data_IF_468993083784
#
_entry.id   IF_468993083784
#
_cell.length_a   1.000
_cell.length_b   1.000
_cell.length_c   1.000
_cell.angle_alpha   90.00
_cell.angle_beta   90.00
_cell.angle_gamma   90.00
#
_symmetry.space_group_name_H-M   'P 1'
#
loop_
_entity.id
_entity.type
_entity.pdbx_description
1 polymer ?
#
# COMPACT_ATOMS: atom_id res chain seq x y z
N UNK A 1 5.03 -18.99 -10.25
CA UNK A 1 5.01 -17.96 -9.48
C UNK A 1 4.82 -17.97 -7.70
N UNK A 2 5.63 -17.52 -7.04
CA UNK A 2 5.26 -17.73 -5.27
C UNK A 2 4.91 -16.76 -5.38
N UNK A 3 3.70 -16.96 -4.38
CA UNK A 3 2.74 -15.84 -3.64
C UNK A 3 3.02 -15.91 -2.31
N UNK A 4 2.73 -15.23 -1.09
CA UNK A 4 2.13 -15.06 0.17
C UNK A 4 1.69 -14.52 0.86
N UNK A 5 0.15 -14.87 1.49
CA UNK A 5 0.13 -13.14 2.53
C UNK A 5 0.66 -13.74 4.11
N UNK A 6 0.46 -12.61 4.76
CA UNK A 6 0.62 -12.07 5.74
C UNK A 6 0.21 -10.50 6.11
N UNK A 7 -0.03 -11.15 7.62
CA UNK A 7 -0.10 -9.78 8.54
C UNK A 7 0.88 -8.85 9.03
N UNK A 8 1.28 -7.39 9.25
CA UNK A 8 2.34 -6.88 9.32
C UNK A 8 1.54 -6.12 10.29
N UNK A 9 2.40 -5.37 11.40
CA UNK A 9 1.84 -4.23 12.36
C UNK A 9 2.77 -2.81 12.02
N UNK A 10 2.17 -1.78 11.41
CA UNK A 10 2.62 -0.60 10.90
C UNK A 10 2.71 0.20 11.68
N UNK A 11 3.57 0.98 12.23
CA UNK A 11 3.65 2.63 13.28
C UNK A 11 3.86 3.58 12.21
N UNK A 12 2.36 4.31 11.87
CA UNK A 12 2.19 5.37 10.40
C UNK A 12 1.59 6.98 11.10
N UNK A 13 1.65 7.48 10.54
CA UNK A 13 0.94 8.68 10.60
C UNK A 13 0.28 8.98 9.68
N UNK A 14 -0.74 10.16 9.55
CA UNK A 14 -1.77 10.54 8.41
C UNK A 14 -0.87 10.17 6.84
N UNK A 15 -0.30 11.19 6.86
CA UNK A 15 0.51 11.45 6.03
C UNK A 15 1.14 10.07 5.20
N UNK A 16 1.88 9.49 5.87
CA UNK A 16 2.11 8.36 5.60
C UNK A 16 1.54 6.99 4.80
N UNK A 17 0.27 7.22 5.45
CA UNK A 17 -1.00 6.34 4.94
C UNK A 17 -1.64 7.19 3.75
N UNK A 18 -1.41 8.59 3.86
CA UNK A 18 -1.99 9.26 2.57
C UNK A 18 -1.05 8.77 1.25
N UNK A 19 0.17 8.86 1.48
CA UNK A 19 0.85 8.14 0.30
C UNK A 19 1.34 6.90 0.10
N UNK A 20 0.79 6.05 1.14
CA UNK A 20 0.81 4.29 0.52
C UNK A 20 -0.40 4.55 -0.12
N UNK A 21 -1.95 4.92 0.23
CA UNK A 21 -2.73 4.92 -0.68
C UNK A 21 -2.54 5.53 -1.73
N UNK A 22 -1.91 6.80 -1.70
CA UNK A 22 -1.63 7.34 -3.13
C UNK A 22 -1.05 6.38 -4.69
N UNK A 23 0.06 5.91 -3.52
CA UNK A 23 1.05 4.94 -4.60
C UNK A 23 0.44 3.78 -4.84
N UNK A 24 -0.47 3.00 -4.11
CA UNK A 24 -0.86 1.54 -4.22
C UNK A 24 -2.06 2.05 -5.27
N UNK A 25 -2.51 3.17 -5.24
CA UNK A 25 -3.53 3.66 -6.37
C UNK A 25 -3.47 3.89 -7.39
N UNK A 26 -1.96 4.44 -7.61
CA UNK A 26 -1.33 4.74 -8.97
C UNK A 26 -0.58 3.29 -9.13
N UNK A 27 -0.40 2.14 -8.58
CA UNK A 27 -0.25 1.13 -9.32
C UNK A 27 -1.12 0.38 -10.24
N UNK A 28 -2.39 0.44 -9.77
CA UNK A 28 -3.36 0.38 -10.00
C UNK A 28 -4.00 0.79 -11.33
N UNK A 29 -4.33 2.53 -11.00
CA UNK A 29 -3.79 2.81 -12.49
C UNK A 29 -3.47 3.29 -13.41
N UNK A 30 -2.52 3.66 -13.24
CA UNK A 30 -0.87 3.36 -14.09
C UNK A 30 -0.29 2.07 -14.72
N UNK A 31 -0.03 1.12 -13.43
CA UNK A 31 -0.07 -0.16 -13.80
C UNK A 31 -0.48 -0.98 -14.18
N UNK A 32 -1.84 -1.40 -13.61
CA UNK A 32 -3.00 -1.96 -14.47
C UNK A 32 -3.62 -1.28 -15.46
N UNK A 33 -4.28 -0.52 -15.18
CA UNK A 33 -5.46 -0.13 -16.21
C UNK A 33 -5.36 0.36 -17.84
N UNK A 34 -3.88 1.54 -17.43
CA UNK A 34 -3.67 2.39 -18.34
C UNK A 34 -1.84 1.90 -18.94
N UNK A 35 -1.25 0.77 -18.62
CA UNK A 35 -0.06 0.26 -18.73
C UNK A 35 1.05 1.25 -18.93
N UNK A 36 0.71 2.49 -18.24
CA UNK A 36 1.81 3.67 -18.15
C UNK A 36 3.05 3.46 -17.14
N UNK A 37 3.76 2.87 -17.49
CA UNK A 37 5.11 3.07 -16.63
C UNK A 37 5.21 4.51 -16.80
N UNK A 38 5.46 5.24 -17.48
CA UNK A 38 6.46 6.66 -17.08
C UNK A 38 5.59 7.34 -16.01
N UNK A 39 4.07 7.40 -16.08
CA UNK A 39 3.05 7.60 -15.65
C UNK A 39 3.40 7.33 -14.54
N UNK A 40 3.28 5.97 -13.88
CA UNK A 40 3.40 5.35 -12.97
C UNK A 40 5.11 6.14 -12.21
N UNK A 41 5.59 6.05 -12.86
CA UNK A 41 7.31 6.77 -12.00
C UNK A 41 7.56 7.63 -11.36
N UNK A 42 6.63 8.63 -12.71
CA UNK A 42 6.02 10.15 -12.53
C UNK A 42 4.81 10.14 -10.94
N UNK A 43 4.31 9.62 -10.81
CA UNK A 43 3.26 9.50 -9.92
C UNK A 43 3.92 9.29 -8.48
N UNK A 44 4.57 7.72 -8.09
CA UNK A 44 5.73 7.13 -7.16
C UNK A 44 6.55 8.26 -6.79
N UNK A 45 7.17 9.22 -8.02
CA UNK A 45 8.08 10.19 -7.38
C UNK A 45 7.63 11.08 -6.26
N UNK A 46 6.39 10.83 -6.20
CA UNK A 46 5.99 12.24 -5.17
C UNK A 46 5.54 11.51 -3.80
N UNK A 47 6.13 10.32 -3.76
CA UNK A 47 5.88 9.82 -2.31
C UNK A 47 7.08 8.48 -2.24
N UNK A 48 8.08 9.00 -2.75
CA UNK A 48 9.37 8.10 -2.38
C UNK A 48 9.72 7.40 -1.52
N UNK A 49 9.21 8.49 -0.17
CA UNK A 49 9.23 8.30 1.42
C UNK A 49 9.01 7.08 2.29
N UNK A 50 7.62 6.42 0.98
CA UNK A 50 6.71 5.30 1.67
C UNK A 50 6.99 4.12 0.97
N UNK A 51 7.84 3.72 -0.63
CA UNK A 51 7.74 2.58 -1.11
C UNK A 51 8.72 1.86 -0.59
N UNK A 52 9.75 1.63 0.11
CA UNK A 52 10.14 0.28 0.86
C UNK A 52 8.77 0.36 2.02
N UNK A 53 8.48 0.77 2.21
CA UNK A 53 7.13 0.26 3.37
C UNK A 53 5.67 -0.08 2.93
N UNK A 54 5.76 0.17 1.55
CA UNK A 54 4.25 -0.56 0.67
C UNK A 54 4.70 -1.32 0.00
N UNK A 55 5.84 -1.07 -1.21
CA UNK A 55 6.45 -2.21 -2.11
C UNK A 55 7.62 -3.33 -1.60
N UNK A 56 8.36 -2.77 -0.34
CA UNK A 56 9.89 -3.24 -0.41
C UNK A 56 10.74 -2.78 -1.18
N UNK A 57 10.89 -2.03 -1.90
CA UNK A 57 11.30 -1.55 -2.94
C UNK A 57 11.28 0.21 -3.05
N UNK A 58 13.23 0.44 -2.96
CA UNK A 58 13.73 1.50 -2.65
C UNK A 58 13.30 3.39 -3.96
N UNK A 59 13.03 2.93 -4.69
CA UNK A 59 12.97 3.80 -5.98
C UNK A 59 11.43 3.47 -6.76
N UNK A 60 11.33 4.68 -7.02
CA UNK A 60 10.25 4.67 -8.32
C UNK A 60 10.59 3.66 -9.25
N UNK A 61 11.07 4.26 -10.13
CA UNK A 61 11.83 3.41 -11.42
C UNK A 61 11.62 1.69 -11.13
N UNK A 62 12.29 1.45 -9.76
CA UNK A 62 12.50 -0.31 -9.71
C UNK A 62 10.89 -0.49 -8.95
N UNK A 63 9.97 0.08 -8.73
CA UNK A 63 8.79 -0.15 -8.28
C UNK A 63 8.30 -0.34 -9.89
N UNK A 64 8.29 0.30 -10.39
CA UNK A 64 7.51 0.58 -11.41
C UNK A 64 8.11 -0.68 -12.33
N UNK A 65 9.04 -1.17 -12.62
CA UNK A 65 9.61 -2.45 -13.66
C UNK A 65 9.31 -3.58 -13.07
N UNK A 66 9.65 -3.41 -11.68
CA UNK A 66 8.45 -4.80 -10.89
C UNK A 66 7.28 -5.36 -11.20
N UNK A 67 6.93 -4.00 -11.27
CA UNK A 67 5.02 -4.42 -11.45
C UNK A 67 4.59 -4.31 -12.90
N UNK A 68 5.18 -3.86 -13.64
CA UNK A 68 5.46 -4.29 -15.12
C UNK A 68 5.99 -6.00 -15.53
N UNK A 69 6.72 -6.63 -15.08
CA UNK A 69 7.34 -7.66 -14.58
C UNK A 69 6.60 -8.76 -13.88
N UNK A 70 5.97 -8.36 -13.05
CA UNK A 70 4.89 -9.37 -12.58
C UNK A 70 3.46 -9.34 -13.38
N UNK A 71 3.16 -8.07 -13.49
CA UNK A 71 1.86 -7.97 -14.35
C UNK A 71 2.38 -8.58 -15.75
N UNK A 72 3.45 -9.24 -16.34
CA UNK A 72 3.77 -9.57 -17.69
C UNK A 72 3.85 -11.46 -17.44
N UNK A 73 4.07 -11.30 -16.09
CA UNK A 73 4.13 -13.26 -15.64
C UNK A 73 2.50 -13.59 -14.92
N UNK A 74 2.09 -12.90 -14.95
CA UNK A 74 0.73 -13.01 -13.84
C UNK A 74 -0.60 -14.05 -15.40
N UNK A 75 -0.80 -14.65 -15.24
CA UNK A 75 -2.12 -15.13 -16.17
C UNK A 75 -3.42 -13.90 -16.10
N UNK A 76 -4.06 -14.15 -17.29
CA UNK A 76 -5.14 -12.82 -17.19
C UNK A 76 -6.21 -12.76 -15.66
N UNK A 77 -6.48 -14.04 -15.58
CA UNK A 77 -7.47 -14.04 -14.36
C UNK A 77 -6.23 -13.54 -12.81
N UNK A 78 -5.26 -14.32 -13.13
CA UNK A 78 -4.76 -13.63 -11.52
C UNK A 78 -4.37 -12.00 -11.65
N UNK A 79 -4.24 -11.92 -12.55
CA UNK A 79 -3.69 -10.26 -12.68
C UNK A 79 -5.56 -9.20 -12.54
N UNK A 80 -6.33 -10.06 -12.66
CA UNK A 80 -8.11 -9.69 -12.32
C UNK A 80 -7.99 -9.61 -11.17
N UNK A 81 -7.38 -10.84 -10.25
CA UNK A 81 -7.82 -11.24 -8.85
C UNK A 81 -6.80 -9.92 -7.99
N UNK A 82 -5.27 -9.82 -8.41
CA UNK A 82 -4.94 -8.78 -7.70
C UNK A 82 -5.04 -7.58 -7.91
N UNK A 83 -5.62 -6.77 -9.17
CA UNK A 83 -6.31 -5.70 -9.08
C UNK A 83 -7.78 -5.56 -8.12
N UNK A 84 -8.41 -6.42 -7.96
CA UNK A 84 -9.70 -5.99 -7.05
C UNK A 84 -8.55 -6.03 -5.82
N UNK A 85 -7.49 -6.83 -5.40
CA UNK A 85 -7.54 -7.40 -3.85
C UNK A 85 -6.84 -5.50 -3.61
N UNK A 86 -6.31 -4.81 -4.57
CA UNK A 86 -5.21 -3.81 -4.66
C UNK A 86 -6.24 -2.68 -4.43
N UNK A 87 -7.71 -2.60 -5.34
CA UNK A 87 -8.12 -1.68 -4.97
C UNK A 87 -8.70 -1.69 -3.77
N UNK A 88 -9.09 -2.69 -2.92
CA UNK A 88 -10.19 -3.03 -1.87
C UNK A 88 -9.00 -2.63 -1.06
N UNK A 89 -7.76 -2.98 -1.16
CA UNK A 89 -6.44 -2.47 0.61
C UNK A 89 -6.55 -1.00 -0.09
N UNK A 90 -6.41 -0.17 -1.16
CA UNK A 90 -7.00 1.28 -1.69
C UNK A 90 -8.19 1.55 -0.54
N UNK A 91 -9.29 0.88 -0.53
CA UNK A 91 -10.81 1.73 0.26
C UNK A 91 -10.28 1.20 1.04
N UNK A 92 -9.89 -0.03 1.81
CA UNK A 92 -9.60 0.29 3.16
C UNK A 92 -8.96 1.37 3.70
N UNK A 93 -7.81 1.46 2.95
CA UNK A 93 -6.87 2.72 3.53
C UNK A 93 -6.96 3.99 4.05
N UNK A 94 -8.56 4.16 2.81
CA UNK A 94 -9.27 5.04 3.04
C UNK A 94 -10.23 4.99 4.33
N UNK A 95 -10.92 3.92 4.92
CA UNK A 95 -11.05 4.35 6.00
C UNK A 95 -10.61 4.38 7.21
N UNK A 96 -9.51 4.22 6.71
CA UNK A 96 -8.74 4.52 8.45
C UNK A 96 -7.73 6.09 8.26
N UNK A 97 -7.79 6.44 6.99
CA UNK A 97 -7.44 8.01 6.97
C UNK A 97 -8.64 8.85 7.21
N UNK A 98 -9.77 8.28 6.83
CA UNK A 98 -10.82 9.05 7.75
C UNK A 98 -11.47 9.17 9.02
N UNK A 99 -10.65 8.20 9.45
CA UNK A 99 -10.48 7.61 11.05
C UNK A 99 -9.82 8.69 11.53
N UNK A 100 -8.40 8.84 11.08
CA UNK A 100 -7.68 9.62 11.56
C UNK A 100 -7.64 11.43 11.49
N UNK A 101 -8.54 11.56 10.74
CA UNK A 101 -8.86 13.46 10.28
C UNK A 101 -10.23 13.06 10.96
N UNK A 102 -11.24 12.44 11.93
CA UNK A 102 -11.75 12.79 12.61
C UNK A 102 -11.02 12.30 14.16
N UNK A 103 -9.88 11.68 14.59
CA UNK A 103 -9.39 11.75 15.52
C UNK A 103 -8.21 12.16 15.63
N UNK A 104 -7.74 13.77 15.44
CA UNK A 104 -7.13 14.86 15.09
C UNK A 104 -5.96 14.94 16.36
N UNK A 105 -6.55 14.62 17.52
CA UNK A 105 -5.71 14.25 18.71
C UNK A 105 -4.62 13.27 18.30
N UNK A 106 -4.95 12.26 17.73
CA UNK A 106 -3.40 11.52 17.01
C UNK A 106 -2.52 11.50 16.18
N UNK A 107 -1.07 11.61 16.58
CA UNK A 107 -0.15 12.07 15.50
C UNK A 107 0.77 10.22 14.96
N UNK A 108 0.17 9.34 15.54
CA UNK A 108 0.44 7.88 15.19
C UNK A 108 -0.34 6.96 15.49
N UNK A 109 -0.35 5.80 14.73
CA UNK A 109 -1.42 4.86 14.91
C UNK A 109 -0.63 3.53 14.56
N UNK A 110 -0.63 2.67 15.26
CA UNK A 110 -0.36 0.96 15.08
C UNK A 110 -1.44 0.42 14.31
N UNK A 111 -1.07 -0.08 13.67
CA UNK A 111 -2.32 -0.99 12.54
C UNK A 111 -1.97 -2.22 11.82
N UNK A 112 -2.55 -3.03 12.14
CA UNK A 112 -2.17 -4.63 12.10
C UNK A 112 -2.72 -4.68 10.16
N UNK A 113 -2.12 -4.41 9.30
CA UNK A 113 -2.03 -4.31 7.54
C UNK A 113 -1.95 -6.20 7.19
N UNK A 114 -2.74 -6.53 6.31
CA UNK A 114 -2.87 -7.77 5.48
C UNK A 114 -1.62 -7.62 4.24
N UNK A 115 -1.20 -7.85 3.67
CA UNK A 115 0.14 -7.78 2.86
C UNK A 115 -0.01 -9.27 1.84
N UNK A 116 -0.34 -8.79 0.33
CA UNK A 116 -0.18 -9.87 -0.55
C UNK A 116 1.20 -9.35 -1.07
N UNK A 117 2.39 -10.60 -0.91
CA UNK A 117 3.57 -10.34 -1.65
C UNK A 117 3.97 -11.49 -2.52
N UNK A 118 5.05 -10.63 -3.48
CA UNK A 118 5.55 -11.59 -4.49
C UNK A 118 7.02 -11.92 -4.64
N UNK A 119 7.53 -12.70 -3.47
CA UNK A 119 8.62 -12.64 -3.48
C UNK A 119 9.80 -12.33 -4.25
N UNK A 120 9.20 -13.11 -5.58
CA UNK A 120 10.14 -13.32 -6.66
C UNK A 120 10.48 -12.01 -7.65
N UNK A 121 9.76 -10.91 -7.02
CA UNK A 121 9.94 -9.53 -7.46
C UNK A 121 9.88 -8.57 -6.42
N UNK A 122 10.45 -8.71 -4.84
CA UNK A 122 10.42 -8.13 -4.04
C UNK A 122 9.11 -7.06 -3.40
N UNK A 123 7.83 -7.53 -3.95
CA UNK A 123 7.14 -6.69 -4.21
C UNK A 123 5.94 -7.29 -3.01
N UNK A 124 5.22 -6.23 -2.13
CA UNK A 124 3.94 -6.52 -2.03
C UNK A 124 2.89 -5.43 -1.93
N UNK A 125 1.59 -5.68 -1.69
CA UNK A 125 0.38 -4.74 -1.82
C UNK A 125 -0.58 -4.89 -0.62
N UNK A 126 -0.73 -4.11 0.02
CA UNK A 126 -1.60 -3.92 1.19
C UNK A 126 -2.97 -4.57 0.43
N UNK A 127 -4.21 -5.41 1.15
CA UNK A 127 -4.78 -6.22 0.50
C UNK A 127 -6.60 -5.70 1.56
N UNK A 128 -5.74 -5.63 2.91
CA UNK A 128 -7.17 -5.32 3.94
C UNK A 128 -6.30 -4.60 5.02
N UNK A 129 -7.09 -3.51 5.65
CA UNK A 129 -6.30 -2.22 6.72
C UNK A 129 -7.59 -1.49 7.04
N UNK A 130 -8.40 -1.96 7.59
CA UNK A 130 -9.27 -1.31 8.57
C UNK A 130 -9.50 -1.12 9.86
N UNK A 131 -9.79 -0.04 10.11
CA UNK A 131 -10.32 0.51 11.35
C UNK A 131 -10.23 -0.27 12.88
N UNK A 132 -10.60 -1.48 12.22
CA UNK A 132 -10.98 -2.34 13.57
C UNK A 132 -9.72 -2.99 14.16
N UNK A 133 -8.34 -2.57 12.89
CA UNK A 133 -6.96 -3.31 13.11
C UNK A 133 -6.36 -2.68 13.14
N UNK A 134 -6.51 -1.02 13.92
CA UNK A 134 -6.08 0.12 14.94
C UNK A 134 -5.83 -1.07 16.06
N UNK A 135 -4.57 -1.26 16.68
CA UNK A 135 -4.27 -1.91 18.02
C UNK A 135 -3.46 -0.57 18.64
N UNK A 136 -2.98 0.31 18.39
CA UNK A 136 -2.93 1.43 19.26
C UNK A 136 -3.06 2.93 18.52
N UNK A 137 -3.08 3.93 18.88
CA UNK A 137 -2.77 4.76 19.04
C UNK A 137 -2.21 6.14 20.04
N UNK A 138 -1.49 7.39 19.13
CA UNK A 138 -0.30 7.83 19.94
C UNK A 138 -0.72 8.96 20.02
N UNK A 139 -0.53 9.71 21.14
CA UNK A 139 -0.68 11.15 21.71
C UNK A 139 0.07 11.54 22.25
N UNK A 140 0.25 13.31 22.70
CA UNK A 140 1.13 13.69 23.39
C UNK A 140 1.51 12.89 24.76
N UNK A 141 0.41 12.58 25.07
CA UNK A 141 0.54 11.79 26.61
C UNK A 141 1.41 10.01 26.46
N UNK A 142 1.14 9.86 24.66
CA UNK A 142 1.78 7.93 25.12
C UNK A 142 0.84 7.21 24.03
N UNK A 143 0.68 6.35 23.83
CA UNK A 143 -0.19 4.98 23.41
C UNK A 143 -1.23 4.54 24.57
N UNK A 144 -2.11 4.99 23.58
CA UNK A 144 -3.33 4.41 23.74
C UNK A 144 -4.00 3.20 23.50
N UNK A 145 -4.32 2.19 23.99
CA UNK A 145 -4.98 0.97 23.78
C UNK A 145 -6.63 1.11 23.38
#
# INVERSE_FOLDING_TARGET
>A
MKSREYMETLTINLQELKDMKYAQNHVYQDGFRNRNKDGLISSLSTVTGILTTIFNLPTPLIVADAVFSLLAALAPNEKDVLGRQIVNGVSDMDTVIEWFENNPQYDLIKIKMSFLEYPDYDMRFVTYGNTDRIVAAHTDGGWQY
#
